data_IF_102899103237
#
_entry.id   IF_102899103237
#
_cell.length_a   1.000
_cell.length_b   1.000
_cell.length_c   1.000
_cell.angle_alpha   90.00
_cell.angle_beta   90.00
_cell.angle_gamma   90.00
#
_symmetry.space_group_name_H-M   'P 1'
#
loop_
_entity.id
_entity.type
_entity.pdbx_description
1 polymer ?
#
# COMPACT_ATOMS: atom_id res chain seq x y z
N UNK A 1 5.94 -23.43 2.17
CA UNK A 1 5.67 -21.67 2.08
C UNK A 1 5.70 -20.61 0.94
N UNK A 2 4.44 -20.13 0.85
CA UNK A 2 4.28 -19.55 -0.24
C UNK A 2 5.02 -18.34 -0.27
N UNK A 3 6.32 -18.44 -1.05
CA UNK A 3 6.81 -16.97 -1.41
C UNK A 3 6.08 -16.00 -1.80
N UNK A 4 5.90 -14.67 -1.74
CA UNK A 4 5.15 -13.80 -2.94
C UNK A 4 6.47 -13.58 -3.98
N UNK A 5 5.97 -13.82 -4.95
CA UNK A 5 6.93 -13.40 -5.54
C UNK A 5 6.99 -12.12 -6.21
N UNK A 6 7.51 -11.26 -5.75
CA UNK A 6 7.52 -9.63 -6.29
C UNK A 6 7.78 -9.55 -7.85
N UNK A 7 8.42 -10.24 -7.56
CA UNK A 7 8.98 -10.29 -9.70
C UNK A 7 7.83 -10.52 -10.40
N UNK A 8 6.50 -11.05 -9.94
CA UNK A 8 5.60 -10.89 -10.84
C UNK A 8 4.48 -9.89 -10.86
N UNK A 9 4.78 -8.52 -9.81
CA UNK A 9 3.53 -7.55 -9.65
C UNK A 9 2.98 -8.31 -8.52
N UNK A 10 3.17 -8.94 -7.36
CA UNK A 10 2.71 -9.55 -6.49
C UNK A 10 3.35 -9.14 -5.02
N UNK A 11 2.02 -8.64 -4.22
CA UNK A 11 3.11 -8.87 -2.90
C UNK A 11 2.43 -9.60 -1.45
N UNK A 12 2.84 -9.45 -0.68
CA UNK A 12 1.76 -10.23 0.29
C UNK A 12 1.52 -9.07 1.49
N UNK A 13 0.11 -9.26 1.52
CA UNK A 13 -0.72 -8.96 2.26
C UNK A 13 -1.18 -9.30 4.19
N UNK A 14 -0.54 -8.18 4.78
CA UNK A 14 -0.84 -8.88 6.21
C UNK A 14 -2.19 -8.34 6.56
N UNK A 15 -2.98 -7.61 5.95
CA UNK A 15 -4.21 -7.70 6.05
C UNK A 15 -5.30 -8.78 5.23
N UNK A 16 -4.97 -9.28 4.60
CA UNK A 16 -5.58 -10.52 4.35
C UNK A 16 -4.83 -11.79 4.14
N UNK A 17 -3.45 -11.92 4.91
CA UNK A 17 -2.64 -12.91 4.89
C UNK A 17 -2.98 -13.58 3.97
N UNK A 18 -2.52 -12.81 2.59
CA UNK A 18 -2.19 -13.70 1.28
C UNK A 18 -1.56 -12.88 0.66
N UNK A 19 -1.00 -13.46 -0.88
CA UNK A 19 -0.26 -12.73 -1.74
C UNK A 19 -1.40 -12.18 -2.78
N UNK A 20 -0.85 -11.02 -3.04
CA UNK A 20 -2.13 -9.98 -3.96
C UNK A 20 -1.49 -10.09 -5.11
N UNK A 21 -2.20 -10.06 -6.03
CA UNK A 21 -1.56 -9.36 -7.52
C UNK A 21 -1.51 -7.66 -7.23
N UNK A 22 -0.76 -6.85 -7.44
CA UNK A 22 -1.27 -5.53 -6.90
C UNK A 22 -2.04 -4.66 -7.95
N UNK A 23 -1.87 -5.28 -9.47
CA UNK A 23 -2.57 -4.77 -10.40
C UNK A 23 -4.28 -5.00 -10.30
N UNK A 24 -4.83 -5.67 -9.33
CA UNK A 24 -5.79 -5.87 -8.68
C UNK A 24 -6.55 -4.89 -7.50
N UNK A 25 -5.18 -4.18 -7.16
CA UNK A 25 -5.74 -3.27 -5.95
C UNK A 25 -6.21 -1.69 -6.50
N UNK A 26 -7.24 -1.75 -6.43
CA UNK A 26 -8.13 -0.05 -6.80
C UNK A 26 -7.80 0.68 -6.70
N UNK A 27 -7.02 1.21 -5.76
CA UNK A 27 -6.01 2.37 -5.73
C UNK A 27 -4.65 2.73 -5.80
N UNK A 28 -4.88 2.99 -7.02
CA UNK A 28 -2.78 2.97 -6.92
C UNK A 28 -2.60 4.95 -6.43
N UNK A 29 -1.93 4.88 -5.52
CA UNK A 29 -0.78 6.06 -5.38
C UNK A 29 0.50 6.05 -6.30
N UNK A 30 0.32 8.05 -6.71
CA UNK A 30 1.26 8.23 -7.28
C UNK A 30 1.98 8.76 -5.86
N UNK A 31 3.31 8.12 -5.69
CA UNK A 31 4.31 9.14 -4.89
C UNK A 31 4.16 10.58 -5.52
N UNK A 32 4.16 11.38 -4.73
CA UNK A 32 4.93 12.52 -5.14
C UNK A 32 6.72 12.87 -4.43
N UNK A 33 7.40 12.56 -5.38
CA UNK A 33 8.96 12.91 -5.36
C UNK A 33 8.69 14.33 -5.26
N UNK A 34 8.49 15.13 -3.98
CA UNK A 34 9.09 16.88 -4.12
C UNK A 34 8.71 17.23 -5.22
N UNK A 35 6.90 16.93 -4.63
CA UNK A 35 6.15 17.58 -5.51
C UNK A 35 6.07 17.99 -7.48
N UNK A 36 6.71 17.01 -7.64
CA UNK A 36 6.82 17.29 -9.26
C UNK A 36 6.25 15.99 -9.44
N UNK A 37 5.31 16.37 -10.79
CA UNK A 37 4.39 15.66 -11.70
C UNK A 37 5.36 14.37 -12.35
N UNK A 38 6.59 13.96 -11.62
CA UNK A 38 6.95 13.14 -12.29
C UNK A 38 6.93 11.76 -12.08
N UNK A 39 6.08 10.57 -12.68
CA UNK A 39 6.13 9.82 -13.09
C UNK A 39 7.10 9.13 -11.28
N UNK A 40 6.54 8.92 -10.58
CA UNK A 40 7.22 8.06 -9.34
C UNK A 40 6.10 6.59 -9.84
N UNK A 41 7.42 5.78 -8.47
CA UNK A 41 7.11 3.79 -8.89
C UNK A 41 5.98 4.25 -8.01
N UNK A 42 4.63 3.33 -9.09
CA UNK A 42 3.24 3.05 -8.78
C UNK A 42 3.21 2.61 -7.15
N UNK A 43 2.41 3.28 -6.26
CA UNK A 43 2.34 2.51 -5.01
C UNK A 43 0.99 2.13 -4.98
N UNK A 44 0.57 1.10 -3.89
CA UNK A 44 -0.93 0.52 -4.52
C UNK A 44 -1.44 0.33 -2.88
N UNK A 45 -2.48 1.30 -2.72
CA UNK A 45 -3.35 1.07 -1.29
C UNK A 45 -4.40 0.07 -0.98
N UNK A 46 -4.55 -1.06 0.39
CA UNK A 46 -5.79 -1.64 0.49
C UNK A 46 -6.47 -0.95 1.15
N UNK A 47 -8.04 -0.60 1.71
CA UNK A 47 -8.29 -0.74 2.90
C UNK A 47 -8.85 -2.01 3.32
N UNK A 48 -8.97 -2.00 4.89
CA UNK A 48 -9.85 -3.13 5.29
C UNK A 48 -11.46 -3.20 4.85
N UNK A 49 -12.43 -3.78 5.34
CA UNK A 49 -13.88 -3.52 4.98
C UNK A 49 -14.60 -2.46 5.94
N UNK A 50 -14.21 -2.30 6.72
CA UNK A 50 -13.91 -0.94 8.24
C UNK A 50 -13.32 0.17 7.59
N UNK A 51 -12.27 0.38 6.48
CA UNK A 51 -11.65 1.80 6.60
C UNK A 51 -10.69 2.03 7.51
N UNK A 52 -10.64 1.15 8.87
CA UNK A 52 -9.82 1.53 10.10
C UNK A 52 -8.03 1.13 9.55
N UNK A 53 -7.99 0.17 8.81
CA UNK A 53 -6.71 0.14 8.44
C UNK A 53 -6.74 -0.01 6.55
N UNK A 54 -5.44 1.13 6.55
CA UNK A 54 -5.23 0.99 5.15
C UNK A 54 -3.53 0.10 5.07
N UNK A 55 -3.19 -0.49 3.94
CA UNK A 55 -2.07 -1.60 3.87
C UNK A 55 -1.52 -0.44 2.42
N UNK A 56 -0.08 0.04 2.42
CA UNK A 56 0.14 0.15 1.64
C UNK A 56 1.10 -0.70 0.88
N UNK A 57 1.41 -0.81 -0.59
CA UNK A 57 2.39 -1.77 -0.81
C UNK A 57 3.19 -0.84 -1.68
N UNK A 58 4.74 -0.45 -1.54
CA UNK A 58 5.52 0.09 -2.18
C UNK A 58 6.20 -0.55 -3.31
N UNK A 59 6.78 0.10 -4.77
CA UNK A 59 7.40 -0.61 -5.55
C UNK A 59 8.54 -1.10 -5.42
N UNK A 60 9.42 -0.97 -4.40
CA UNK A 60 10.91 -1.78 -3.78
C UNK A 60 10.63 -2.75 -3.22
N UNK A 61 9.05 -3.15 -2.01
CA UNK A 61 8.99 -3.64 -1.04
C UNK A 61 8.04 -5.03 -1.20
N UNK A 62 8.49 -5.93 -0.64
CA UNK A 62 8.08 -7.35 -0.87
C UNK A 62 6.88 -7.33 0.08
N UNK A 63 6.49 -6.45 1.41
CA UNK A 63 5.33 -6.93 2.09
C UNK A 63 4.80 -5.36 1.77
N UNK A 64 3.14 -5.36 2.29
CA UNK A 64 3.04 -4.14 2.57
C UNK A 64 3.12 -4.03 4.04
N UNK A 65 2.71 -2.16 4.23
CA UNK A 65 3.07 -1.56 5.50
C UNK A 65 1.56 -1.29 5.81
N UNK A 66 0.96 -1.91 7.33
CA UNK A 66 -0.10 -1.11 7.36
C UNK A 66 0.08 -0.24 7.97
N UNK A 67 -0.89 0.75 7.69
CA UNK A 67 -1.22 2.27 8.38
C UNK A 67 -2.48 1.70 9.61
N UNK A 68 -2.62 2.66 10.25
CA UNK A 68 -3.85 2.59 10.95
C UNK A 68 -4.31 4.10 11.19
N UNK A 69 -5.86 3.73 11.20
CA UNK A 69 -6.74 5.17 10.74
C UNK A 69 -6.83 5.92 12.12
N UNK A 70 -5.71 7.13 12.28
CA UNK A 70 -5.72 8.11 13.32
C UNK A 70 -6.83 9.40 13.40
N UNK A 71 -7.32 9.36 12.13
CA UNK A 71 -8.57 10.76 12.25
C UNK A 71 -9.21 10.17 10.89
N UNK A 72 -10.67 10.47 10.68
CA UNK A 72 -10.83 10.50 9.31
C UNK A 72 -10.21 10.96 8.55
N UNK A 73 -10.08 10.39 7.45
CA UNK A 73 -9.22 10.87 6.28
C UNK A 73 -7.55 11.06 6.38
N UNK A 74 -7.19 10.45 7.59
CA UNK A 74 -5.80 10.10 8.10
C UNK A 74 -5.30 8.95 8.53
N UNK A 75 -4.51 8.15 7.81
CA UNK A 75 -4.00 6.96 8.70
C UNK A 75 -2.93 7.03 8.71
N UNK A 76 -2.24 6.12 9.32
CA UNK A 76 -0.21 6.82 9.82
C UNK A 76 0.00 5.49 10.74
N UNK A 77 1.49 4.74 10.47
CA UNK A 77 1.88 4.04 11.30
C UNK A 77 3.01 5.05 12.29
N UNK A 78 3.16 6.32 11.98
CA UNK A 78 4.64 6.85 12.49
C UNK A 78 5.52 7.15 11.64
N UNK A 79 6.12 6.13 10.62
CA UNK A 79 6.78 6.47 9.65
C UNK A 79 6.42 6.96 8.49
N UNK A 80 5.02 6.42 7.65
CA UNK A 80 4.22 6.41 6.64
C UNK A 80 2.86 7.34 7.25
N UNK A 81 2.55 8.60 5.98
CA UNK A 81 1.40 9.25 6.55
C UNK A 81 0.28 9.34 5.48
N UNK A 82 -0.67 9.02 5.17
CA UNK A 82 -1.77 8.62 3.89
C UNK A 82 -2.79 9.31 4.72
N UNK A 83 -2.72 10.28 3.52
CA UNK A 83 -4.02 11.78 3.60
C UNK A 83 -5.00 11.88 2.56
N UNK A 84 -5.84 11.34 2.98
CA UNK A 84 -7.10 11.27 1.87
C UNK A 84 -7.97 12.55 1.74
#
# INVERSE_FOLDING_TARGET
>A
MADCLFKNGQSFSNLKHSCLELSTVNIQLNPLENGASTKGNICYILFDNKNNNGEIFLPLQDKGIILKKTVEGNWSNGEYNLIA
#
